data_IF_432119019131
#
_entry.id   IF_432119019131
#
_cell.length_a   1.000
_cell.length_b   1.000
_cell.length_c   1.000
_cell.angle_alpha   90.00
_cell.angle_beta   90.00
_cell.angle_gamma   90.00
#
_symmetry.space_group_name_H-M   'P 1'
#
loop_
_entity.id
_entity.type
_entity.pdbx_description
1 polymer ?
#
# COMPACT_ATOMS: atom_id res chain seq x y z
N UNK A 1 23.53 9.12 -8.72
CA UNK A 1 24.87 8.19 -8.00
C UNK A 1 23.88 8.26 -6.48
N UNK A 2 24.10 6.50 -6.25
CA UNK A 2 23.12 6.46 -4.82
C UNK A 2 24.79 5.97 -4.39
N UNK A 3 25.12 6.54 -2.84
CA UNK A 3 25.85 6.56 -2.11
C UNK A 3 25.44 6.08 -0.67
N UNK A 4 26.40 5.44 0.06
CA UNK A 4 26.09 4.63 1.44
C UNK A 4 25.80 5.88 2.37
N UNK A 5 24.56 6.31 3.51
CA UNK A 5 25.13 7.31 4.18
C UNK A 5 26.20 7.09 5.01
N UNK A 6 26.55 5.64 5.48
CA UNK A 6 28.09 5.35 6.35
C UNK A 6 29.11 5.97 5.39
N UNK A 7 29.14 6.28 3.91
CA UNK A 7 30.25 7.29 3.95
C UNK A 7 30.60 8.39 4.15
N UNK A 8 29.80 9.31 4.78
CA UNK A 8 29.65 10.51 5.01
C UNK A 8 30.56 10.70 6.07
N UNK A 9 31.82 11.60 5.49
CA UNK A 9 33.02 12.07 5.88
C UNK A 9 33.49 11.41 6.84
N UNK A 10 33.69 9.50 6.48
CA UNK A 10 34.43 9.31 7.33
C UNK A 10 35.22 8.27 6.70
N UNK A 11 36.47 7.43 7.77
CA UNK A 11 37.42 7.25 6.51
C UNK A 11 37.45 6.31 5.58
N UNK A 12 36.36 5.21 5.93
CA UNK A 12 35.92 3.95 5.07
C UNK A 12 34.74 4.82 3.80
N UNK A 13 34.65 6.43 3.30
CA UNK A 13 34.16 6.23 2.19
C UNK A 13 34.79 5.88 1.22
N UNK A 14 34.11 5.01 0.09
CA UNK A 14 34.44 4.24 -1.20
C UNK A 14 35.01 2.80 -0.64
N UNK A 15 35.44 2.64 0.55
CA UNK A 15 35.94 1.33 0.44
C UNK A 15 34.76 0.25 0.51
N UNK A 16 35.38 -0.47 -0.24
CA UNK A 16 34.22 -1.89 -0.60
C UNK A 16 33.73 -2.77 0.57
N UNK A 17 34.35 -2.39 1.76
CA UNK A 17 34.10 -2.84 3.19
C UNK A 17 33.55 -1.77 3.79
N UNK A 18 32.94 -0.93 3.66
CA UNK A 18 32.45 0.04 4.29
C UNK A 18 31.17 -0.30 4.81
N UNK A 19 30.30 -1.37 4.05
CA UNK A 19 29.07 -1.98 4.77
C UNK A 19 29.53 -2.98 6.49
N UNK A 20 30.50 -3.23 6.59
CA UNK A 20 31.03 -4.30 7.37
C UNK A 20 31.88 -4.20 8.27
N UNK A 21 32.66 -2.69 8.07
CA UNK A 21 33.92 -2.12 8.71
C UNK A 21 33.28 -1.02 10.12
N UNK A 22 33.35 -1.39 11.27
CA UNK A 22 33.31 -0.53 12.38
C UNK A 22 34.65 0.77 12.44
N UNK A 23 34.08 1.60 12.80
CA UNK A 23 35.48 2.91 13.94
C UNK A 23 36.11 2.22 14.56
N UNK A 24 37.12 2.52 15.02
CA UNK A 24 37.65 2.70 16.02
C UNK A 24 37.64 3.50 16.63
N UNK A 25 38.02 3.75 18.25
CA UNK A 25 37.83 4.78 19.04
C UNK A 25 38.26 5.67 18.66
N UNK A 26 39.80 6.03 17.93
CA UNK A 26 40.51 6.94 17.21
C UNK A 26 39.88 7.79 16.41
N UNK A 27 39.52 7.02 15.06
CA UNK A 27 38.20 7.34 14.23
C UNK A 27 37.18 7.74 14.81
N UNK A 28 36.28 7.25 15.80
CA UNK A 28 35.13 8.17 16.21
C UNK A 28 35.79 9.37 16.86
N UNK A 29 36.69 9.87 17.38
CA UNK A 29 37.06 10.59 18.41
C UNK A 29 37.80 11.80 17.13
N UNK A 30 38.12 11.46 16.23
CA UNK A 30 38.57 12.32 14.84
C UNK A 30 37.22 12.95 14.25
N UNK A 31 35.90 11.92 14.10
CA UNK A 31 34.53 12.17 13.52
C UNK A 31 34.34 13.02 14.31
N UNK A 32 34.05 12.99 15.63
CA UNK A 32 33.12 13.55 16.96
C UNK A 32 34.02 15.59 16.80
N UNK A 33 35.31 15.23 16.59
CA UNK A 33 35.52 16.47 16.58
C UNK A 33 35.43 17.45 15.55
N UNK A 34 35.49 16.38 14.08
CA UNK A 34 34.78 17.44 12.67
C UNK A 34 33.72 17.31 12.82
N UNK A 35 33.06 16.80 14.21
CA UNK A 35 31.39 17.37 13.68
C UNK A 35 31.52 18.74 15.02
N UNK A 36 32.87 19.38 15.84
CA UNK A 36 32.03 19.95 16.79
C UNK A 36 31.59 19.85 18.20
N UNK A 37 31.28 18.22 18.19
CA UNK A 37 30.92 17.48 19.24
C UNK A 37 32.01 17.32 20.77
N UNK A 38 31.68 18.14 21.67
CA UNK A 38 32.65 17.69 22.70
C UNK A 38 32.54 16.44 23.38
N UNK A 39 33.33 15.74 24.49
CA UNK A 39 33.43 14.10 24.15
C UNK A 39 32.40 14.83 25.79
N UNK A 40 31.67 13.69 25.47
CA UNK A 40 30.59 13.68 26.75
C UNK A 40 28.87 13.90 26.11
N UNK A 41 29.01 14.85 25.49
CA UNK A 41 28.24 16.12 24.54
C UNK A 41 27.09 15.21 23.16
N UNK A 42 27.50 14.14 22.88
CA UNK A 42 27.10 12.98 21.70
C UNK A 42 26.06 13.22 21.45
N UNK A 43 24.92 13.01 22.61
CA UNK A 43 23.26 13.05 23.06
C UNK A 43 22.71 14.17 23.02
N UNK A 44 23.11 15.32 24.00
CA UNK A 44 22.61 16.75 23.73
C UNK A 44 22.18 17.06 22.63
N UNK A 45 20.76 17.68 22.97
CA UNK A 45 20.10 18.51 22.00
C UNK A 45 20.51 19.98 21.56
N UNK A 46 19.82 20.54 20.55
CA UNK A 46 20.30 21.89 20.38
C UNK A 46 19.95 22.76 21.12
N UNK A 47 20.40 23.69 21.42
CA UNK A 47 19.65 24.95 22.90
C UNK A 47 18.89 25.72 22.22
N UNK A 48 17.62 25.27 23.23
CA UNK A 48 16.17 25.37 22.96
C UNK A 48 15.73 27.18 22.76
N UNK A 49 16.94 28.38 22.51
CA UNK A 49 16.61 29.64 21.94
C UNK A 49 17.49 29.76 20.56
N UNK A 50 17.84 28.77 20.18
CA UNK A 50 18.43 28.50 18.69
C UNK A 50 17.72 27.95 18.07
N UNK A 51 17.54 28.92 16.65
CA UNK A 51 17.03 28.70 15.21
C UNK A 51 16.83 27.00 14.79
N UNK A 52 18.19 26.19 15.30
CA UNK A 52 17.44 24.69 15.22
C UNK A 52 16.74 24.46 16.29
N UNK A 53 17.02 24.66 17.43
CA UNK A 53 16.38 24.01 18.48
C UNK A 53 15.00 24.75 18.84
N UNK A 54 14.64 26.13 18.17
CA UNK A 54 13.02 26.14 18.07
C UNK A 54 12.58 25.53 16.95
N UNK A 55 13.57 25.26 15.66
CA UNK A 55 12.46 24.11 14.69
C UNK A 55 12.20 22.77 15.19
N UNK A 56 13.67 21.77 16.09
CA UNK A 56 13.15 20.92 16.64
C UNK A 56 12.23 20.54 17.46
N UNK A 57 11.87 21.75 18.33
CA UNK A 57 11.23 22.37 19.22
C UNK A 57 9.63 21.67 19.00
N UNK A 58 9.31 22.90 17.38
CA UNK A 58 8.55 23.62 17.20
C UNK A 58 7.61 21.69 16.05
N UNK A 59 8.80 21.09 15.52
CA UNK A 59 8.42 19.71 15.07
C UNK A 59 8.31 18.37 15.73
N UNK A 60 9.20 18.27 16.91
CA UNK A 60 8.38 17.49 18.27
C UNK A 60 7.35 17.32 17.95
N UNK A 61 7.00 18.73 18.55
CA UNK A 61 5.29 19.13 19.35
C UNK A 61 4.24 18.90 18.19
N UNK A 62 4.76 19.11 16.88
CA UNK A 62 4.12 18.57 16.17
C UNK A 62 3.40 16.77 15.77
N UNK A 63 4.97 16.27 15.98
CA UNK A 63 4.78 14.81 15.90
C UNK A 63 4.09 13.94 17.04
N UNK A 64 4.02 14.90 17.93
CA UNK A 64 3.56 14.01 19.41
C UNK A 64 2.34 15.05 20.01
N UNK A 65 1.88 15.81 19.14
CA UNK A 65 0.47 16.30 19.06
C UNK A 65 -0.35 15.29 19.10
N UNK A 66 -1.54 15.11 19.95
CA UNK A 66 -2.75 14.29 19.81
C UNK A 66 -3.39 13.79 18.60
N UNK A 67 -2.90 14.64 17.77
CA UNK A 67 -3.29 14.81 16.58
C UNK A 67 -2.93 13.34 15.64
N UNK A 68 -1.96 12.60 16.40
CA UNK A 68 -0.72 11.97 15.14
C UNK A 68 -1.61 10.55 16.65
N UNK A 69 -1.84 10.76 17.83
CA UNK A 69 -1.87 9.60 19.16
C UNK A 69 -3.35 9.43 19.24
N UNK A 70 -4.54 9.40 18.38
CA UNK A 70 -5.74 9.45 18.66
C UNK A 70 -6.09 8.18 17.36
N UNK A 71 -6.21 6.67 17.72
CA UNK A 71 -6.77 5.69 16.79
C UNK A 71 -7.85 6.34 17.43
N UNK A 72 -8.74 6.37 16.38
CA UNK A 72 -10.31 6.93 16.27
C UNK A 72 -10.61 5.31 16.35
N UNK A 73 -11.29 4.65 17.39
CA UNK A 73 -12.32 3.61 17.49
C UNK A 73 -13.58 3.72 16.35
N UNK A 74 -13.03 3.39 15.29
CA UNK A 74 -14.42 3.42 14.02
C UNK A 74 -14.85 2.26 14.26
N UNK A 75 -16.34 2.59 14.94
CA UNK A 75 -17.16 1.04 14.27
C UNK A 75 -17.74 1.18 13.15
N UNK A 76 -18.02 0.17 12.20
CA UNK A 76 -18.23 -0.13 11.38
C UNK A 76 -19.14 -1.48 11.18
N UNK A 77 -19.94 -1.93 10.48
CA UNK A 77 -21.03 -2.51 10.44
C UNK A 77 -20.73 -3.50 9.05
N UNK A 78 -19.87 -4.52 8.88
CA UNK A 78 -19.94 -5.49 7.99
C UNK A 78 -21.03 -6.41 7.87
N UNK A 79 -21.81 -6.21 6.70
CA UNK A 79 -22.65 -7.55 5.97
C UNK A 79 -21.87 -8.32 6.30
N UNK A 80 -22.62 -9.68 6.94
CA UNK A 80 -22.42 -11.03 6.67
C UNK A 80 -21.93 -11.77 4.91
N UNK A 81 -23.31 -11.20 4.80
CA UNK A 81 -23.22 -11.48 3.50
C UNK A 81 -24.49 -10.65 2.84
N UNK A 82 -24.42 -10.71 1.34
CA UNK A 82 -25.31 -9.95 0.45
C UNK A 82 -26.66 -10.83 -0.36
N UNK A 83 -27.92 -10.12 0.04
CA UNK A 83 -29.01 -10.74 -0.55
C UNK A 83 -29.15 -11.88 -1.74
N UNK A 84 -28.43 -10.66 -2.58
CA UNK A 84 -28.52 -11.29 -4.11
C UNK A 84 -27.39 -12.54 -4.00
N UNK A 85 -28.02 -13.62 -4.56
CA UNK A 85 -26.76 -14.72 -4.80
C UNK A 85 -25.87 -13.92 -6.40
N UNK A 86 -24.92 -14.95 -6.50
CA UNK A 86 -24.64 -14.98 -7.86
C UNK A 86 -24.98 -16.31 -8.99
N UNK A 87 -25.53 -15.50 -9.88
CA UNK A 87 -26.08 -16.67 -11.11
C UNK A 87 -25.76 -16.83 -12.11
N UNK A 88 -25.41 -18.07 -12.81
CA UNK A 88 -24.79 -17.75 -14.24
C UNK A 88 -23.07 -18.52 -14.05
N UNK A 89 -22.42 -18.53 -15.13
CA UNK A 89 -20.98 -18.46 -15.23
C UNK A 89 -20.16 -17.28 -15.06
N UNK A 90 -19.51 -17.52 -13.94
CA UNK A 90 -18.55 -16.32 -13.65
C UNK A 90 -17.61 -16.97 -12.99
N UNK A 91 -16.35 -16.03 -12.98
CA UNK A 91 -15.48 -15.95 -12.44
C UNK A 91 -15.45 -15.15 -11.08
N UNK A 92 -14.36 -15.96 -10.29
CA UNK A 92 -14.77 -15.38 -9.22
C UNK A 92 -13.68 -14.15 -8.82
N UNK A 93 -12.98 -13.74 -10.42
CA UNK A 93 -12.80 -12.13 -10.41
C UNK A 93 -13.89 -11.28 -11.08
N UNK A 94 -14.82 -11.80 -11.92
CA UNK A 94 -15.72 -10.75 -12.17
C UNK A 94 -16.62 -10.72 -10.47
N UNK A 95 -17.15 -11.77 -9.70
CA UNK A 95 -17.57 -11.74 -8.50
C UNK A 95 -17.49 -10.63 -7.46
N UNK A 96 -15.52 -10.45 -7.57
CA UNK A 96 -15.04 -9.89 -6.89
C UNK A 96 -15.38 -8.20 -7.81
N UNK A 97 -15.38 -8.02 -8.59
CA UNK A 97 -15.75 -6.75 -8.99
C UNK A 97 -17.17 -6.11 -8.53
N UNK A 98 -17.67 -7.37 -8.66
CA UNK A 98 -19.65 -6.92 -8.46
C UNK A 98 -19.74 -6.84 -7.02
N UNK A 99 -18.91 -7.55 -5.94
CA UNK A 99 -18.76 -7.25 -4.71
C UNK A 99 -18.49 -5.83 -3.91
N UNK A 100 -17.43 -5.64 -4.70
CA UNK A 100 -16.99 -4.11 -4.48
C UNK A 100 -18.08 -3.12 -5.01
N UNK A 101 -18.89 -3.60 -6.40
CA UNK A 101 -20.00 -2.34 -6.43
C UNK A 101 -20.66 -2.38 -5.79
N UNK A 102 -21.54 -3.57 -5.75
CA UNK A 102 -22.74 -4.14 -4.32
C UNK A 102 -22.48 -3.18 -2.65
N UNK A 103 -21.08 -3.01 -2.30
CA UNK A 103 -20.88 -2.36 -1.44
C UNK A 103 -20.74 -0.94 -0.93
N UNK A 104 -20.79 -0.38 -2.53
CA UNK A 104 -20.98 0.92 -2.57
C UNK A 104 -22.78 1.28 -2.69
N UNK A 105 -23.37 0.43 -2.46
CA UNK A 105 -24.70 0.41 -2.43
C UNK A 105 -25.78 -0.16 -1.22
N UNK A 106 -25.19 -0.84 -0.93
CA UNK A 106 -25.56 -1.82 0.49
C UNK A 106 -24.85 -1.55 1.46
N UNK A 107 -23.50 -1.13 1.46
CA UNK A 107 -22.61 -0.49 2.59
C UNK A 107 -21.73 0.89 2.59
N UNK A 108 -22.56 1.62 2.54
CA UNK A 108 -21.62 3.10 2.27
C UNK A 108 -20.88 3.54 3.43
N UNK A 109 -20.92 2.98 4.16
CA UNK A 109 -20.04 3.84 5.59
C UNK A 109 -18.42 2.84 5.23
N UNK A 110 -18.80 1.63 5.09
CA UNK A 110 -17.42 0.77 4.71
C UNK A 110 -16.81 1.17 3.33
N UNK A 111 -17.80 1.81 2.03
CA UNK A 111 -17.72 2.12 0.65
C UNK A 111 -16.67 2.94 0.50
N UNK A 112 -16.94 4.06 0.99
CA UNK A 112 -16.61 5.60 1.77
C UNK A 112 -14.86 5.80 1.72
N UNK A 113 -14.62 4.37 2.27
CA UNK A 113 -13.72 4.08 3.57
C UNK A 113 -12.62 2.90 2.35
N UNK A 114 -13.18 2.51 1.30
CA UNK A 114 -11.95 1.85 0.84
C UNK A 114 -11.57 2.14 -0.18
N UNK A 115 -10.56 2.42 -0.66
CA UNK A 115 -9.40 2.84 -1.70
C UNK A 115 -8.82 1.67 -2.32
N UNK A 116 -8.80 1.35 -3.85
CA UNK A 116 -8.78 0.72 -4.81
C UNK A 116 -7.46 1.20 -5.29
N UNK A 117 -6.07 0.11 -5.32
CA UNK A 117 -4.90 0.66 -5.91
C UNK A 117 -4.24 -0.32 -6.94
N UNK A 118 -3.87 -0.25 -8.14
CA UNK A 118 -3.66 -0.95 -9.46
C UNK A 118 -2.66 -0.24 -10.06
N UNK A 119 -1.65 -1.77 -10.64
CA UNK A 119 -0.61 -1.54 -11.12
C UNK A 119 -1.01 -1.35 -12.97
N UNK A 120 -1.50 -0.86 -13.54
CA UNK A 120 -1.98 -0.45 -14.62
C UNK A 120 -2.73 -1.65 -15.29
N UNK A 121 -3.45 -2.37 -14.40
CA UNK A 121 -4.59 -3.49 -14.40
C UNK A 121 -6.21 -3.79 -14.08
N UNK A 122 -6.45 -2.41 -13.55
CA UNK A 122 -7.82 -1.94 -13.40
C UNK A 122 -8.51 -2.67 -14.17
N UNK A 123 -8.72 -2.27 -15.30
CA UNK A 123 -9.69 -2.81 -16.32
C UNK A 123 -9.67 -4.29 -16.20
N UNK A 124 -8.70 -4.64 -16.18
CA UNK A 124 -8.22 -6.25 -16.30
C UNK A 124 -9.05 -7.44 -15.63
N UNK A 125 -8.44 -6.49 -13.83
CA UNK A 125 -9.15 -7.22 -12.85
C UNK A 125 -10.52 -6.72 -12.25
N UNK A 126 -11.41 -6.42 -13.57
CA UNK A 126 -12.78 -6.47 -13.09
C UNK A 126 -12.95 -5.35 -11.89
N UNK A 127 -12.11 -4.03 -12.25
CA UNK A 127 -12.46 -2.90 -11.34
C UNK A 127 -13.24 -1.59 -11.75
N UNK A 128 -13.80 -1.83 -13.09
CA UNK A 128 -14.53 -1.12 -14.25
C UNK A 128 -15.72 -1.19 -13.36
N UNK A 129 -16.47 -1.07 -12.88
CA UNK A 129 -17.75 -1.45 -12.08
C UNK A 129 -17.51 -0.61 -10.69
N UNK A 130 -16.39 -0.80 -10.12
CA UNK A 130 -16.05 -0.45 -8.78
C UNK A 130 -15.68 1.37 -9.32
N UNK A 131 -14.56 1.52 -10.31
CA UNK A 131 -14.09 2.47 -10.94
C UNK A 131 -15.36 3.74 -11.10
N UNK A 132 -16.25 3.41 -11.81
CA UNK A 132 -17.37 4.27 -12.77
C UNK A 132 -18.41 4.71 -11.52
N UNK A 133 -18.18 4.24 -9.95
CA UNK A 133 -18.95 4.70 -9.36
C UNK A 133 -18.01 5.93 -8.23
N UNK A 134 -16.98 5.47 -8.10
CA UNK A 134 -16.07 6.04 -7.43
C UNK A 134 -14.83 7.12 -7.70
N UNK A 135 -14.70 6.88 -8.61
CA UNK A 135 -13.73 7.79 -9.88
C UNK A 135 -12.18 7.18 -9.54
N UNK A 136 -11.35 7.92 -9.97
CA UNK A 136 -9.92 7.77 -9.79
C UNK A 136 -9.67 9.20 -9.33
N UNK A 137 -8.77 8.42 -8.44
CA UNK A 137 -7.92 10.08 -7.04
C UNK A 137 -6.60 10.57 -7.98
N UNK A 138 -7.09 11.94 -8.73
CA UNK A 138 -6.16 12.31 -9.24
C UNK A 138 -5.63 14.04 -8.47
N UNK A 139 -4.59 14.20 -8.20
CA UNK A 139 -4.59 15.92 -7.12
C UNK A 139 -4.29 16.76 -8.34
N UNK A 140 -4.31 16.49 -9.73
CA UNK A 140 -4.35 17.51 -10.86
C UNK A 140 -4.82 16.43 -11.90
N UNK A 141 -6.44 16.77 -11.78
CA UNK A 141 -6.94 15.56 -12.58
C UNK A 141 -6.30 16.43 -14.31
N UNK A 142 -5.89 15.63 -15.43
CA UNK A 142 -6.02 15.68 -16.82
C UNK A 142 -7.00 16.00 -17.37
N UNK A 143 -6.68 17.25 -18.18
CA UNK A 143 -7.57 18.31 -19.31
C UNK A 143 -7.34 17.25 -20.00
N UNK A 144 -9.41 16.68 -20.40
CA UNK A 144 -9.74 15.59 -21.08
C UNK A 144 -8.93 15.96 -22.77
N UNK A 145 -8.10 14.86 -22.81
CA UNK A 145 -7.73 14.53 -24.39
C UNK A 145 -9.11 14.30 -24.80
N UNK A 146 -9.25 15.04 -26.22
CA UNK A 146 -10.53 14.33 -27.02
C UNK A 146 -10.08 13.09 -27.41
N UNK A 147 -10.76 12.37 -27.37
CA UNK A 147 -10.85 10.84 -27.14
C UNK A 147 -12.62 10.64 -28.00
N UNK A 148 -11.87 10.02 -29.88
CA UNK A 148 -13.14 9.80 -30.63
C UNK A 148 -13.37 8.95 -30.03
N UNK A 149 -15.22 9.29 -29.81
CA UNK A 149 -16.42 8.43 -28.84
C UNK A 149 -16.48 7.37 -29.30
N UNK A 150 -15.79 6.60 -28.49
CA UNK A 150 -15.55 5.20 -28.55
C UNK A 150 -16.36 4.79 -27.05
N UNK A 151 -17.43 3.94 -27.33
CA UNK A 151 -18.52 3.45 -26.33
C UNK A 151 -17.18 2.70 -25.14
N UNK A 152 -16.86 3.83 -24.08
CA UNK A 152 -16.28 3.25 -22.43
C UNK A 152 -16.64 2.23 -22.09
N UNK A 153 -16.39 1.17 -21.69
CA UNK A 153 -17.16 0.35 -20.75
C UNK A 153 -16.93 0.78 -19.02
N UNK A 154 -15.57 1.46 -18.84
CA UNK A 154 -14.59 2.12 -18.26
C UNK A 154 -14.87 3.44 -18.20
N UNK A 155 -15.64 4.65 -17.24
CA UNK A 155 -15.55 5.61 -17.03
C UNK A 155 -14.25 6.16 -16.32
N UNK A 156 -13.36 7.03 -16.81
CA UNK A 156 -11.95 7.57 -16.14
C UNK A 156 -12.19 9.07 -16.24
N UNK A 157 -12.57 8.88 -14.46
CA UNK A 157 -12.96 10.16 -13.85
C UNK A 157 -11.74 10.65 -13.09
N UNK A 158 -11.53 11.44 -13.56
CA UNK A 158 -10.09 11.80 -12.23
C UNK A 158 -10.84 13.08 -11.12
N UNK A 159 -10.20 13.00 -10.33
CA UNK A 159 -11.07 14.28 -9.13
C UNK A 159 -10.09 13.41 -7.97
N UNK A 160 -9.92 15.13 -6.85
CA UNK A 160 -9.51 14.94 -5.57
C UNK A 160 -10.20 14.14 -4.79
N UNK A 161 -11.51 13.64 -5.29
CA UNK A 161 -12.21 12.83 -4.61
C UNK A 161 -12.16 11.21 -4.72
N UNK A 162 -11.46 10.67 -6.08
CA UNK A 162 -11.69 9.37 -6.56
C UNK A 162 -10.97 8.48 -5.16
N UNK A 163 -11.31 7.46 -5.50
CA UNK A 163 -11.04 6.31 -4.51
C UNK A 163 -10.72 5.20 -5.26
N UNK A 164 -10.06 5.13 -6.19
CA UNK A 164 -8.86 4.51 -6.64
C UNK A 164 -7.80 5.10 -7.12
N UNK A 165 -6.65 4.60 -7.12
CA UNK A 165 -5.55 4.96 -7.50
C UNK A 165 -5.07 3.82 -8.26
N UNK A 166 -4.09 4.84 -9.36
CA UNK A 166 -3.50 4.06 -10.63
C UNK A 166 -2.54 4.46 -10.08
N UNK A 167 -1.27 3.57 -10.74
CA UNK A 167 0.73 3.58 -10.30
C UNK A 167 0.80 3.63 -11.95
N UNK A 168 0.55 2.98 -12.96
CA UNK A 168 1.15 2.44 -13.87
C UNK A 168 1.66 1.07 -13.46
N UNK A 169 2.30 0.84 -14.32
CA UNK A 169 3.28 -0.67 -14.26
C UNK A 169 4.14 -0.42 -13.01
N UNK A 170 3.67 -0.86 -11.98
CA UNK A 170 4.52 -0.92 -10.72
C UNK A 170 4.03 -1.69 -9.77
N UNK A 171 4.24 -2.68 -9.24
CA UNK A 171 4.08 -3.97 -8.43
C UNK A 171 4.64 -3.43 -6.88
N UNK A 172 5.96 -3.12 -6.82
CA UNK A 172 6.52 -2.74 -5.99
C UNK A 172 5.67 -1.50 -5.05
N UNK A 173 5.61 -0.62 -6.16
CA UNK A 173 4.89 0.28 -5.51
C UNK A 173 3.66 0.41 -5.08
N UNK A 174 2.65 -0.52 -5.80
CA UNK A 174 1.39 -1.21 -5.16
C UNK A 174 1.88 -1.42 -3.39
N UNK A 175 2.61 -2.38 -3.76
CA UNK A 175 2.47 -3.17 -1.56
C UNK A 175 3.32 -1.26 -1.25
N UNK A 176 4.06 -0.84 -1.29
CA UNK A 176 4.33 0.46 -0.88
C UNK A 176 3.42 1.39 -0.38
N UNK A 177 2.51 1.67 -1.38
CA UNK A 177 1.20 2.36 -1.22
C UNK A 177 0.17 1.47 -0.20
N UNK A 178 -0.08 0.28 -0.46
CA UNK A 178 -1.07 -0.88 0.42
C UNK A 178 -0.67 -0.68 1.73
N UNK A 179 0.62 -0.76 2.06
CA UNK A 179 1.26 -0.95 3.43
C UNK A 179 0.61 0.77 4.27
N UNK A 180 1.65 1.78 3.39
CA UNK A 180 1.16 3.07 4.25
C UNK A 180 -0.31 3.57 4.30
N UNK A 181 -1.22 3.06 2.88
CA UNK A 181 -2.81 3.07 3.38
C UNK A 181 -3.51 2.89 4.88
N UNK A 182 -2.50 1.34 4.76
CA UNK A 182 -3.13 0.12 5.65
C UNK A 182 -2.57 0.99 7.24
N UNK A 183 -1.80 1.95 7.24
CA UNK A 183 -1.39 2.37 8.52
C UNK A 183 -1.71 3.79 8.70
N UNK A 184 -2.96 4.26 7.89
CA UNK A 184 -3.46 5.69 8.36
C UNK A 184 -4.42 5.80 9.54
N UNK A 185 -4.94 4.67 10.08
CA UNK A 185 -5.42 4.91 11.46
C UNK A 185 -4.60 4.81 12.68
N UNK A 186 -3.40 4.19 12.95
CA UNK A 186 -2.61 4.66 13.42
C UNK A 186 -1.81 5.59 13.80
N UNK A 187 -1.92 6.19 12.76
CA UNK A 187 -0.64 7.47 12.12
C UNK A 187 -1.43 8.65 12.51
N UNK A 188 -2.52 8.50 11.63
CA UNK A 188 -3.76 9.81 11.43
C UNK A 188 -4.76 9.67 12.16
N UNK A 189 -4.94 8.62 12.62
CA UNK A 189 -6.67 8.40 13.47
C UNK A 189 -7.51 8.11 12.15
N UNK A 190 -7.11 8.10 10.93
CA UNK A 190 -8.47 8.12 9.47
C UNK A 190 -8.03 6.38 9.71
N UNK A 191 -9.31 5.66 9.69
CA UNK A 191 -9.42 4.60 8.56
C UNK A 191 -9.45 4.32 7.27
N UNK A 192 -8.73 4.14 6.85
CA UNK A 192 -8.91 3.43 4.90
C UNK A 192 -8.99 1.97 5.17
N UNK A 193 -9.50 1.48 4.49
CA UNK A 193 -9.66 0.28 3.76
C UNK A 193 -9.21 0.05 2.49
N UNK A 194 -7.61 -0.36 2.28
CA UNK A 194 -7.12 -0.43 1.28
C UNK A 194 -7.05 -2.08 0.24
N UNK A 195 -7.57 -2.16 -0.86
CA UNK A 195 -7.62 -2.84 -1.79
C UNK A 195 -7.06 -2.73 -2.98
N UNK A 196 -5.43 -4.09 -3.03
CA UNK A 196 -5.02 -4.04 -4.54
C UNK A 196 -5.65 -4.82 -5.25
N UNK A 197 -5.26 -4.87 -6.37
CA UNK A 197 -5.31 -5.58 -7.75
C UNK A 197 -4.28 -5.47 -8.32
N UNK A 198 -3.71 -7.29 -8.81
CA UNK A 198 -2.80 -7.33 -9.82
C UNK A 198 -2.68 -8.67 -10.33
N UNK A 199 -1.75 -9.14 -11.15
CA UNK A 199 -1.55 -9.90 -11.54
C UNK A 199 -0.84 -11.50 -10.56
N UNK A 200 -1.45 -12.21 -10.13
CA UNK A 200 -0.93 -13.17 -9.53
C UNK A 200 0.51 -13.50 -9.78
N UNK A 201 0.97 -13.86 -11.30
CA UNK A 201 2.85 -13.85 -10.98
C UNK A 201 3.65 -12.91 -10.77
N UNK A 202 2.76 -11.71 -10.80
CA UNK A 202 3.25 -10.26 -10.38
C UNK A 202 3.36 -9.99 -9.18
N UNK A 203 3.15 -10.92 -8.30
CA UNK A 203 3.11 -10.69 -6.21
C UNK A 203 4.77 -10.67 -5.95
N UNK A 204 5.52 -11.32 -6.78
CA UNK A 204 6.65 -11.52 -5.99
C UNK A 204 7.62 -10.21 -7.03
N UNK A 205 7.13 -9.59 -7.80
CA UNK A 205 7.98 -8.30 -7.79
C UNK A 205 7.96 -7.18 -6.82
N UNK A 206 6.59 -7.05 -6.01
CA UNK A 206 6.06 -6.21 -5.18
C UNK A 206 7.24 -7.13 -3.77
N UNK A 207 7.83 -8.02 -3.73
CA UNK A 207 7.32 -8.91 -2.34
C UNK A 207 7.69 -8.49 -1.23
N UNK A 208 9.47 -7.86 -1.37
CA UNK A 208 10.33 -7.18 -0.66
C UNK A 208 9.33 -5.61 0.00
N UNK A 209 8.81 -5.24 -0.92
CA UNK A 209 7.87 -3.55 -0.33
C UNK A 209 6.52 -4.87 0.75
N UNK A 210 5.93 -5.65 -0.17
CA UNK A 210 4.99 -6.71 0.52
C UNK A 210 5.44 -6.95 2.10
N UNK A 211 6.61 -7.34 1.70
CA UNK A 211 7.10 -8.10 3.77
C UNK A 211 7.15 -6.73 4.82
N UNK A 212 8.51 -5.95 4.00
CA UNK A 212 7.99 -4.38 4.94
C UNK A 212 6.74 -3.94 5.44
N UNK A 213 5.94 -4.33 4.43
CA UNK A 213 4.48 -3.24 4.32
C UNK A 213 3.28 -4.50 5.80
N UNK A 214 4.14 -5.56 6.19
CA UNK A 214 3.21 -6.73 6.78
C UNK A 214 4.27 -5.89 8.12
N UNK A 215 5.52 -6.17 8.01
CA UNK A 215 6.08 -5.99 9.09
C UNK A 215 6.08 -4.60 9.86
N UNK A 216 5.64 -3.58 9.43
CA UNK A 216 5.43 -2.53 9.40
C UNK A 216 4.13 -2.25 10.24
N UNK A 217 3.15 -3.39 10.05
CA UNK A 217 1.59 -3.37 10.60
C UNK A 217 0.65 -3.24 9.65
N UNK A 218 1.04 -2.81 8.83
CA UNK A 218 -0.20 -2.39 7.62
C UNK A 218 -0.85 -3.54 7.63
N UNK A 219 -2.63 -2.78 7.44
CA UNK A 219 -3.63 -3.73 7.07
C UNK A 219 -3.95 -3.57 5.91
N UNK A 220 -3.88 -4.44 4.91
CA UNK A 220 -4.70 -4.12 3.50
C UNK A 220 -5.05 -5.28 2.97
N UNK A 221 -6.27 -5.55 2.18
CA UNK A 221 -6.42 -6.75 1.03
C UNK A 221 -5.53 -6.39 -0.09
N UNK A 222 -5.03 -7.64 -1.00
CA UNK A 222 -4.65 -7.71 -2.23
C UNK A 222 -5.56 -8.96 -3.06
N UNK A 223 -5.34 -8.76 -4.13
CA UNK A 223 -6.02 -9.65 -5.07
C UNK A 223 -5.18 -10.10 -6.44
N UNK A 224 -4.70 -11.23 -6.36
CA UNK A 224 -4.01 -12.03 -7.23
C UNK A 224 -4.63 -12.88 -8.34
N UNK A 225 -5.15 -12.04 -9.04
CA UNK A 225 -5.70 -11.83 -10.41
C UNK A 225 -5.85 -11.43 -12.17
N UNK A 226 -5.68 -12.28 -12.63
CA UNK A 226 -6.12 -13.77 -13.09
C UNK A 226 -5.02 -14.23 -12.40
N UNK A 227 -5.18 -15.51 -11.88
CA UNK A 227 -4.12 -16.20 -11.31
C UNK A 227 -4.00 -17.79 -12.12
N UNK A 228 -2.87 -18.28 -11.59
CA UNK A 228 -2.32 -19.75 -12.13
C UNK A 228 -2.20 -19.54 -13.44
N UNK A 229 -3.18 -20.28 -14.76
CA UNK A 229 -2.69 -20.53 -16.39
C UNK A 229 -3.66 -19.69 -16.80
N UNK A 230 -4.61 -18.56 -16.53
CA UNK A 230 -5.54 -18.59 -16.58
C UNK A 230 -5.17 -17.29 -18.33
N UNK A 231 -3.56 -16.77 -17.96
CA UNK A 231 -3.31 -15.72 -19.01
C UNK A 231 -2.42 -16.32 -19.76
N UNK A 232 -2.65 -17.70 -19.94
CA UNK A 232 -1.80 -18.41 -20.73
C UNK A 232 -1.35 -18.09 -22.22
N UNK A 233 -2.39 -17.46 -23.16
CA UNK A 233 -2.19 -16.98 -24.41
C UNK A 233 -1.26 -15.25 -24.33
N UNK A 234 -0.87 -15.00 -22.75
CA UNK A 234 -0.06 -13.94 -22.79
C UNK A 234 1.40 -14.43 -22.39
N UNK A 235 1.31 -16.03 -22.62
CA UNK A 235 2.82 -16.63 -22.23
C UNK A 235 3.48 -17.00 -21.46
N UNK A 236 4.31 -17.29 -21.02
CA UNK A 236 4.91 -18.30 -19.74
C UNK A 236 5.26 -17.08 -18.62
N UNK A 237 5.57 -15.52 -18.72
CA UNK A 237 5.88 -14.68 -17.85
C UNK A 237 4.44 -14.50 -17.48
N UNK A 238 3.76 -14.64 -17.53
CA UNK A 238 1.80 -14.53 -17.09
C UNK A 238 1.33 -15.58 -16.32
N UNK A 239 1.94 -16.63 -16.00
CA UNK A 239 1.70 -17.84 -15.61
C UNK A 239 2.54 -18.06 -14.41
N UNK A 240 1.68 -18.45 -13.48
CA UNK A 240 2.22 -19.03 -11.86
C UNK A 240 1.64 -20.40 -11.35
N UNK A 241 2.26 -20.93 -10.80
CA UNK A 241 1.45 -22.19 -10.21
C UNK A 241 2.31 -21.82 -8.66
N UNK A 242 2.98 -21.34 -7.95
CA UNK A 242 4.01 -20.78 -7.40
C UNK A 242 3.55 -19.80 -6.06
N UNK A 243 2.41 -19.51 -6.43
CA UNK A 243 2.69 -17.73 -5.90
C UNK A 243 1.76 -18.13 -4.42
N UNK A 244 1.09 -19.86 -4.47
CA UNK A 244 0.37 -19.83 -3.04
C UNK A 244 0.93 -20.10 -1.76
N UNK A 245 2.61 -20.16 -2.60
CA UNK A 245 3.74 -20.72 -1.20
C UNK A 245 4.48 -19.65 -0.86
N UNK A 246 4.23 -18.27 -1.27
CA UNK A 246 4.20 -16.99 -0.41
C UNK A 246 3.52 -16.92 0.55
N UNK A 247 1.97 -17.78 0.86
CA UNK A 247 1.48 -17.49 2.53
C UNK A 247 2.34 -18.79 3.06
N UNK A 248 3.24 -19.47 3.13
CA UNK A 248 3.89 -20.15 4.14
C UNK A 248 4.77 -19.53 4.53
N UNK A 249 5.58 -18.56 3.71
CA UNK A 249 7.01 -17.81 4.26
C UNK A 249 6.64 -16.41 5.10
N UNK A 250 5.22 -15.90 4.88
CA UNK A 250 4.79 -14.84 5.74
C UNK A 250 3.34 -15.01 6.40
N UNK A 251 3.83 -15.56 7.89
CA UNK A 251 2.80 -15.61 9.37
C UNK A 251 2.09 -15.07 9.54
N UNK A 252 2.65 -13.60 8.56
CA UNK A 252 1.25 -12.15 9.18
C UNK A 252 0.19 -12.15 7.63
N UNK A 253 0.41 -13.22 6.79
CA UNK A 253 -0.21 -13.04 5.98
C UNK A 253 -1.22 -13.94 6.16
N UNK A 254 -2.77 -13.84 6.29
CA UNK A 254 -4.12 -14.60 6.00
C UNK A 254 -4.20 -14.58 3.94
N UNK A 255 -3.84 -16.30 3.90
CA UNK A 255 -3.94 -16.38 2.22
C UNK A 255 -5.06 -17.25 2.19
N UNK A 256 -5.66 -16.82 1.04
CA UNK A 256 -7.05 -17.23 0.29
C UNK A 256 -7.00 -18.29 -1.21
N UNK A 257 -7.65 -19.02 -1.32
CA UNK A 257 -7.64 -19.22 -2.72
C UNK A 257 -9.58 -19.68 -3.01
N UNK A 258 -10.15 -19.05 -2.82
CA UNK A 258 -11.77 -19.10 -3.48
C UNK A 258 -12.13 -19.70 -4.53
N UNK A 259 -13.02 -21.00 -4.46
CA UNK A 259 -13.54 -21.48 -5.65
C UNK A 259 -14.98 -21.02 -6.43
N UNK A 260 -15.44 -20.37 -4.98
CA UNK A 260 -17.15 -20.11 -5.46
C UNK A 260 -17.23 -18.54 -5.04
N UNK A 261 -18.11 -18.15 -5.39
CA UNK A 261 -17.87 -16.66 -5.81
C UNK A 261 -18.60 -16.32 -4.53
N UNK A 262 -19.93 -17.17 -3.84
CA UNK A 262 -20.31 -16.81 -2.32
C UNK A 262 -18.60 -17.11 -1.20
N UNK A 263 -18.25 -17.84 -1.51
CA UNK A 263 -17.06 -18.34 -0.71
C UNK A 263 -16.05 -16.83 -1.22
N UNK A 264 -15.99 -16.05 -1.78
CA UNK A 264 -15.31 -15.19 -2.56
C UNK A 264 -15.63 -14.09 -1.41
N UNK A 265 -16.87 -13.91 -1.51
CA UNK A 265 -17.75 -12.51 -0.89
C UNK A 265 -17.53 -13.32 0.71
N UNK A 266 -17.70 -14.21 1.13
CA UNK A 266 -17.12 -14.16 2.67
C UNK A 266 -16.37 -13.99 2.89
N UNK A 267 -15.39 -13.87 2.04
CA UNK A 267 -13.90 -14.18 2.80
C UNK A 267 -13.67 -12.83 2.64
N UNK A 268 -14.03 -11.95 1.69
CA UNK A 268 -13.88 -10.76 1.60
C UNK A 268 -14.39 -9.56 2.90
N UNK A 269 -15.51 -9.85 2.63
CA UNK A 269 -16.21 -9.16 3.83
C UNK A 269 -16.02 -9.43 5.41
N UNK A 270 -15.30 -10.71 5.94
CA UNK A 270 -14.35 -11.09 6.88
C UNK A 270 -13.37 -10.62 6.73
N UNK A 271 -12.19 -10.22 6.02
CA UNK A 271 -10.99 -9.67 5.52
C UNK A 271 -11.53 -8.43 6.08
N UNK A 272 -12.39 -7.79 5.03
CA UNK A 272 -12.33 -6.32 5.27
C UNK A 272 -13.26 -5.48 6.55
N UNK A 273 -13.77 -6.62 7.08
CA UNK A 273 -13.73 -6.86 9.11
C UNK A 273 -12.80 -6.85 10.00
N UNK A 274 -12.06 -7.20 9.43
CA UNK A 274 -10.59 -7.48 10.45
C UNK A 274 -9.15 -6.73 9.99
N UNK A 275 -9.62 -5.96 9.24
CA UNK A 275 -8.52 -4.30 8.98
C UNK A 275 -8.90 -3.41 10.26
#
# INVERSE_FOLDING_TARGET
FAYTLKGWKLPTVGDPQNHSVLLNSSQMEEFRNSLNIKNGEEFEGFDLESKVGLYCSEVSTKLNSDIYSSKKDVSYIVPKSFSKGYSGNMSTQQIFGLILTELTRSAQEISDRIVTVSPDVASSTNLGGWINKVGVWSKHPSEELPVEQQIRALTWEESDKGQHLELGISENNLFICLGQLGLTNERDGELVLPIGTLYDPFIRRGLDALVYSLQSGGKFIFVGTPSGLTLSPEGGSHQSIVTPSIGYELPELNYYEPCYGKELEWILLDSINNI
#
